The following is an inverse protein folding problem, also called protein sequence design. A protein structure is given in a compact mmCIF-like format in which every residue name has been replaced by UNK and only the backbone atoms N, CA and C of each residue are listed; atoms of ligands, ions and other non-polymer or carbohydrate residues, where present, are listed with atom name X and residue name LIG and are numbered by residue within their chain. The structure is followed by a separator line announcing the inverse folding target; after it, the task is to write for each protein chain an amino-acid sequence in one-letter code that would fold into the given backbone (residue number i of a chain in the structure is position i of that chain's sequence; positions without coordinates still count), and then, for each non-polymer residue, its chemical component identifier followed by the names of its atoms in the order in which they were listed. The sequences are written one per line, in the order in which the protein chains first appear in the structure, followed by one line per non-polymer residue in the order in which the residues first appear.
data_IF_601837979781
#
_entry.id   IF_601837979781
#
_cell.length_a   1.000
_cell.length_b   1.000
_cell.length_c   1.000
_cell.angle_alpha   90.00
_cell.angle_beta   90.00
_cell.angle_gamma   90.00
#
_symmetry.space_group_name_H-M   'P 1'
#
loop_
_entity.id
_entity.type
_entity.pdbx_description
1 polymer ?
#
# COMPACT_ATOMS: atom_id res chain seq x y z
N UNK A 1 41.30 -34.05 12.35
CA UNK A 1 40.40 -33.51 13.36
C UNK A 1 39.53 -32.42 12.93
N UNK A 2 38.01 -32.80 12.92
CA UNK A 2 37.08 -32.04 12.42
C UNK A 2 36.67 -30.95 13.61
N UNK A 3 36.74 -29.41 12.97
CA UNK A 3 36.09 -28.47 13.88
C UNK A 3 34.37 -28.31 12.82
N UNK A 4 33.26 -29.11 13.23
CA UNK A 4 32.17 -29.27 12.96
C UNK A 4 31.26 -28.19 13.72
N UNK A 5 31.01 -27.00 12.81
CA UNK A 5 30.68 -25.55 13.09
C UNK A 5 29.09 -26.19 13.21
N UNK A 6 28.20 -26.71 14.30
CA UNK A 6 27.07 -26.93 14.27
C UNK A 6 26.48 -25.53 13.57
N UNK A 7 25.88 -25.37 12.74
CA UNK A 7 24.89 -24.26 11.96
C UNK A 7 23.38 -24.78 12.35
N UNK A 8 23.36 -24.39 13.59
CA UNK A 8 21.97 -24.06 14.21
C UNK A 8 21.04 -23.34 13.11
N UNK A 9 19.98 -23.42 12.58
CA UNK A 9 19.38 -22.83 12.00
C UNK A 9 18.86 -21.39 13.10
N UNK A 10 19.65 -20.14 12.65
CA UNK A 10 19.06 -19.15 13.52
C UNK A 10 18.14 -18.56 13.41
N UNK A 11 16.53 -19.00 13.69
CA UNK A 11 15.57 -17.66 13.26
C UNK A 11 15.63 -16.60 13.16
N UNK A 12 14.85 -15.87 12.42
CA UNK A 12 14.50 -14.28 12.28
C UNK A 12 14.02 -13.57 13.32
N UNK A 13 13.41 -14.34 13.98
CA UNK A 13 13.01 -13.79 15.05
C UNK A 13 14.08 -13.78 16.28
N UNK A 14 15.01 -14.95 16.32
CA UNK A 14 16.37 -15.19 17.23
C UNK A 14 16.86 -13.85 17.13
N UNK A 15 17.46 -13.60 15.52
CA UNK A 15 18.06 -12.43 15.22
C UNK A 15 17.67 -11.21 15.94
N UNK A 16 16.57 -10.80 15.49
CA UNK A 16 15.42 -9.65 16.14
C UNK A 16 15.68 -9.58 17.37
N UNK A 17 15.73 -10.38 18.19
CA UNK A 17 15.34 -10.26 19.73
C UNK A 17 17.50 -10.09 19.89
N UNK A 18 18.09 -10.54 19.64
CA UNK A 18 18.98 -10.40 19.88
C UNK A 18 19.38 -8.64 19.26
N UNK A 19 19.48 -8.28 18.32
CA UNK A 19 19.56 -6.99 17.57
C UNK A 19 18.59 -5.88 18.76
N UNK A 20 17.35 -6.29 19.19
CA UNK A 20 16.76 -5.49 20.30
C UNK A 20 17.63 -4.99 21.74
N UNK A 21 18.33 -6.52 22.05
CA UNK A 21 19.05 -6.25 23.21
C UNK A 21 20.58 -5.45 23.34
N UNK A 22 21.07 -4.58 21.89
CA UNK A 22 22.54 -4.66 21.61
C UNK A 22 22.03 -3.24 21.65
N UNK A 23 23.00 -2.52 22.53
CA UNK A 23 23.54 -1.39 22.27
C UNK A 23 23.16 -0.18 20.88
N UNK A 24 23.28 0.90 21.22
CA UNK A 24 23.00 1.83 20.03
C UNK A 24 24.31 1.72 19.11
N UNK A 25 25.28 1.36 19.82
CA UNK A 25 26.54 1.87 18.83
C UNK A 25 26.84 0.56 17.93
N UNK A 26 26.62 0.04 19.06
CA UNK A 26 26.86 -2.04 17.99
C UNK A 26 25.49 -1.87 17.22
N UNK A 27 24.19 -1.95 17.02
CA UNK A 27 23.58 -1.79 16.11
C UNK A 27 23.88 -0.69 15.23
N UNK A 28 24.55 0.55 15.26
CA UNK A 28 24.93 0.83 14.67
C UNK A 28 25.74 0.65 12.92
N UNK A 29 26.34 0.12 13.99
CA UNK A 29 27.95 -0.57 13.98
C UNK A 29 27.77 -1.80 12.37
N UNK A 30 26.29 -2.60 13.16
CA UNK A 30 25.57 -3.71 12.25
C UNK A 30 25.01 -2.68 11.32
N UNK A 31 24.53 -2.01 11.26
CA UNK A 31 23.61 -1.43 9.97
C UNK A 31 25.02 -0.72 9.18
N UNK A 32 25.96 -0.05 9.21
CA UNK A 32 27.17 0.33 8.62
C UNK A 32 27.61 -1.19 8.55
N UNK A 33 28.10 -2.34 8.28
CA UNK A 33 28.40 -3.64 8.44
C UNK A 33 27.50 -4.42 6.82
N UNK A 34 25.95 -3.40 7.35
CA UNK A 34 25.37 -4.32 5.84
C UNK A 34 24.14 -3.34 5.25
N UNK A 35 24.94 -2.38 4.42
CA UNK A 35 24.36 -0.86 3.85
C UNK A 35 22.94 -1.92 2.81
N UNK A 36 22.83 -2.60 2.10
CA UNK A 36 21.87 -3.03 1.78
C UNK A 36 21.09 -3.14 2.15
N UNK A 37 20.49 -3.46 3.61
CA UNK A 37 19.37 -3.10 4.27
C UNK A 37 19.12 -1.83 4.88
N UNK A 38 20.16 -1.26 4.89
CA UNK A 38 19.15 0.03 4.91
C UNK A 38 19.08 0.68 3.50
N UNK A 39 19.11 0.35 2.42
CA UNK A 39 19.34 0.94 1.02
C UNK A 39 17.67 0.69 0.93
N UNK A 40 17.59 -1.18 0.83
CA UNK A 40 15.91 -1.35 1.10
C UNK A 40 15.06 -0.85 2.00
N UNK A 41 15.34 -0.19 3.00
CA UNK A 41 14.59 -0.13 3.92
C UNK A 41 14.24 1.75 3.62
N UNK A 42 14.74 2.11 3.24
CA UNK A 42 15.23 3.30 2.34
C UNK A 42 14.01 3.54 1.42
N UNK A 43 14.41 2.48 0.13
CA UNK A 43 13.48 2.77 -0.87
C UNK A 43 11.77 2.06 -0.61
N UNK A 44 11.69 1.31 0.34
CA UNK A 44 10.37 0.77 1.06
C UNK A 44 9.85 2.00 1.27
N UNK A 45 10.63 2.99 2.41
CA UNK A 45 9.73 4.13 2.89
C UNK A 45 9.40 5.25 1.89
N UNK A 46 10.05 5.72 0.44
CA UNK A 46 10.32 6.36 -0.20
C UNK A 46 9.07 5.72 -1.00
N UNK A 47 9.23 4.94 -1.86
CA UNK A 47 7.55 3.94 -2.61
C UNK A 47 6.57 4.19 -1.37
N UNK A 48 6.57 4.16 -0.30
CA UNK A 48 5.21 4.71 0.43
C UNK A 48 4.80 5.98 1.19
N UNK A 49 6.23 6.96 0.68
CA UNK A 49 5.77 8.39 0.62
C UNK A 49 5.49 9.08 -0.85
N UNK A 50 5.75 7.77 -1.99
CA UNK A 50 5.13 8.31 -2.95
C UNK A 50 3.77 8.08 -3.09
N UNK A 51 3.65 6.86 -2.52
CA UNK A 51 1.97 5.78 -2.88
C UNK A 51 1.05 7.17 -1.80
N UNK A 52 1.29 7.90 -0.85
CA UNK A 52 0.68 8.54 -0.02
C UNK A 52 0.77 10.09 -0.83
N UNK A 53 1.47 10.13 -1.24
CA UNK A 53 1.52 11.65 -2.00
C UNK A 53 0.68 11.88 -3.43
N UNK A 54 0.74 10.62 -3.98
CA UNK A 54 -0.13 10.22 -4.96
C UNK A 54 -1.64 10.16 -4.40
N UNK A 55 -1.82 9.24 -3.17
CA UNK A 55 -3.29 9.59 -2.78
C UNK A 55 -3.80 10.84 -2.24
N UNK A 56 -3.41 11.84 -1.76
CA UNK A 56 -3.49 12.75 -1.61
C UNK A 56 -3.70 13.93 -2.76
N UNK A 57 -3.05 14.07 -3.22
CA UNK A 57 -3.36 14.60 -5.35
C UNK A 57 -4.09 14.09 -5.73
N UNK A 58 -4.50 13.38 -5.38
CA UNK A 58 -6.02 12.57 -5.89
C UNK A 58 -7.47 12.87 -5.26
N UNK A 59 -6.52 13.06 -3.92
CA UNK A 59 -7.79 13.53 -2.92
C UNK A 59 -8.31 14.88 -3.46
N UNK A 60 -7.10 16.05 -3.32
CA UNK A 60 -7.38 16.88 -3.79
C UNK A 60 -8.05 17.14 -4.84
N UNK A 61 -7.49 16.71 -6.24
CA UNK A 61 -8.11 16.61 -7.62
C UNK A 61 -10.00 16.36 -6.99
N UNK A 62 -10.06 15.55 -6.49
CA UNK A 62 -11.48 14.89 -6.62
C UNK A 62 -12.22 15.97 -5.64
N UNK A 63 -11.60 16.78 -4.44
CA UNK A 63 -12.43 17.67 -3.84
C UNK A 63 -12.83 18.93 -5.08
N UNK A 64 -11.47 19.50 -5.88
CA UNK A 64 -11.68 20.29 -6.78
C UNK A 64 -12.74 20.49 -7.25
N UNK A 65 -13.71 18.67 -8.11
CA UNK A 65 -14.43 18.64 -8.81
C UNK A 65 -15.64 18.47 -8.18
N UNK A 66 -15.10 18.05 -7.11
CA UNK A 66 -16.40 18.20 -6.31
C UNK A 66 -17.07 19.55 -5.21
N UNK A 67 -16.03 20.88 -5.66
CA UNK A 67 -16.30 22.36 -5.53
C UNK A 67 -15.76 22.42 -4.19
N UNK A 68 -14.82 21.74 -4.00
CA UNK A 68 -14.14 22.07 -2.48
C UNK A 68 -15.14 21.39 -1.27
N UNK A 69 -16.26 20.48 -1.39
CA UNK A 69 -16.94 20.02 -0.36
C UNK A 69 -16.75 18.20 -0.41
N UNK A 70 -16.77 17.72 0.40
CA UNK A 70 -16.49 16.33 0.58
C UNK A 70 -17.81 15.48 0.75
N UNK A 71 -17.83 14.72 -0.14
CA UNK A 71 -19.12 13.85 -0.24
C UNK A 71 -20.09 13.78 0.92
N UNK A 72 -20.98 13.61 1.41
CA UNK A 72 -21.81 13.53 2.38
C UNK A 72 -22.29 12.28 2.92
N UNK A 73 -22.33 11.89 4.06
CA UNK A 73 -22.17 10.40 4.62
C UNK A 73 -23.71 9.45 4.21
N UNK A 74 -24.61 11.22 4.15
CA UNK A 74 -26.21 10.59 3.31
C UNK A 74 -26.33 10.45 2.42
N UNK A 75 -25.45 10.47 1.18
CA UNK A 75 -25.63 10.51 -0.01
C UNK A 75 -25.55 9.32 -0.73
N UNK A 76 -26.83 9.09 -1.74
CA UNK A 76 -27.28 7.61 -2.00
C UNK A 76 -25.86 7.31 -2.53
N UNK A 77 -25.25 5.91 -2.86
CA UNK A 77 -24.15 5.29 -3.19
C UNK A 77 -24.52 3.17 -3.57
N UNK A 78 -23.70 3.40 -3.84
CA UNK A 78 -23.67 1.70 -4.29
C UNK A 78 -24.86 0.99 -3.53
N UNK A 79 -25.71 0.16 -4.23
CA UNK A 79 -26.47 -0.89 -3.97
C UNK A 79 -27.74 -0.48 -2.96
N UNK A 80 -28.19 1.04 -2.75
CA UNK A 80 -28.78 1.58 -2.14
C UNK A 80 -28.57 2.10 -0.33
N UNK A 81 -27.11 1.56 -0.18
CA UNK A 81 -26.82 2.15 0.95
C UNK A 81 -26.13 3.46 0.72
N UNK A 82 -26.13 4.19 1.65
CA UNK A 82 -25.44 5.74 1.70
C UNK A 82 -23.63 5.68 1.57
N UNK A 83 -22.82 6.85 1.05
CA UNK A 83 -21.98 6.52 1.64
C UNK A 83 -21.52 6.12 2.76
N UNK A 84 -22.01 7.12 3.43
CA UNK A 84 -21.54 6.14 5.23
C UNK A 84 -22.09 5.24 5.67
N UNK A 85 -23.05 4.83 5.66
CA UNK A 85 -23.35 3.43 5.58
C UNK A 85 -22.55 2.15 5.12
N UNK A 86 -22.17 2.52 3.67
CA UNK A 86 -21.17 1.81 3.31
C UNK A 86 -19.94 1.56 3.71
N UNK A 87 -19.17 3.08 4.48
CA UNK A 87 -18.11 2.71 4.80
C UNK A 87 -18.39 2.16 6.04
N UNK A 88 -19.07 2.27 7.02
CA UNK A 88 -19.22 1.54 8.28
C UNK A 88 -19.39 -0.18 8.12
N UNK A 89 -19.46 -0.42 7.04
CA UNK A 89 -19.54 -1.89 6.61
C UNK A 89 -18.21 -2.46 6.71
N UNK A 90 -17.73 -3.86 7.63
CA UNK A 90 -17.03 -4.69 7.17
C UNK A 90 -16.31 -4.29 5.60
N UNK A 91 -14.80 -4.77 5.89
CA UNK A 91 -13.65 -4.75 4.52
C UNK A 91 -14.27 -6.06 3.95
N UNK A 92 -14.52 -7.26 4.38
CA UNK A 92 -15.01 -8.29 3.72
C UNK A 92 -16.27 -8.11 2.87
N UNK A 93 -17.07 -7.13 3.32
CA UNK A 93 -18.49 -7.27 2.68
C UNK A 93 -18.08 -5.92 1.80
N UNK A 94 -17.90 -4.82 1.89
CA UNK A 94 -17.00 -3.97 1.28
C UNK A 94 -16.56 -4.34 0.11
N UNK A 95 -15.82 -5.61 -0.44
CA UNK A 95 -15.35 -5.99 -1.29
C UNK A 95 -16.22 -6.98 -1.84
N UNK A 96 -16.99 -7.26 -1.36
CA UNK A 96 -17.74 -8.48 -1.96
C UNK A 96 -18.90 -7.42 -3.04
N UNK A 97 -19.40 -6.29 -2.23
CA UNK A 97 -19.75 -5.67 -2.91
C UNK A 97 -19.25 -4.96 -4.07
N UNK A 98 -18.02 -4.53 -4.45
CA UNK A 98 -17.15 -4.54 -5.44
C UNK A 98 -17.03 -5.35 -6.37
N UNK A 99 -16.67 -6.67 -5.80
CA UNK A 99 -16.78 -7.68 -6.70
C UNK A 99 -17.85 -8.03 -7.44
N UNK A 100 -19.17 -8.14 -6.90
CA UNK A 100 -20.05 -8.16 -7.69
C UNK A 100 -20.32 -6.93 -8.63
N UNK A 101 -20.19 -5.44 -8.55
CA UNK A 101 -20.43 -4.08 -9.43
C UNK A 101 -19.05 -4.31 -10.75
N UNK A 102 -18.14 -4.88 -10.09
CA UNK A 102 -16.81 -4.87 -11.10
C UNK A 102 -17.13 -6.04 -12.24
N UNK A 103 -18.01 -7.09 -12.07
CA UNK A 103 -18.64 -8.62 -12.53
C UNK A 103 -19.62 -7.69 -13.45
N UNK A 104 -20.18 -7.05 -13.19
CA UNK A 104 -21.37 -6.18 -14.22
C UNK A 104 -20.68 -4.90 -15.32
N UNK A 105 -20.05 -4.28 -15.10
CA UNK A 105 -19.16 -3.56 -15.69
C UNK A 105 -18.37 -3.80 -16.83
N UNK A 106 -17.21 -5.05 -16.26
CA UNK A 106 -16.37 -6.10 -16.78
C UNK A 106 -17.22 -7.13 -18.58
N UNK A 107 -18.68 -7.12 -18.71
CA UNK A 107 -19.50 -7.86 -19.44
C UNK A 107 -19.87 -6.66 -20.46
N UNK A 108 -19.92 -5.46 -19.78
CA UNK A 108 -20.32 -3.96 -20.90
C UNK A 108 -19.31 -3.19 -21.36
N UNK A 109 -18.00 -3.29 -20.76
CA UNK A 109 -16.94 -2.66 -21.20
C UNK A 109 -16.67 -3.31 -22.98
N UNK A 110 -17.10 -3.22 -23.93
CA UNK A 110 -16.16 -2.92 -25.06
C UNK A 110 -14.46 -2.37 -25.06
N UNK A 111 -14.05 -2.97 -25.45
CA UNK A 111 -12.34 -2.74 -25.27
C UNK A 111 -12.49 -1.08 -26.09
N UNK A 112 -12.45 -0.34 -25.22
CA UNK A 112 -11.88 0.98 -25.38
C UNK A 112 -10.34 0.64 -26.10
N UNK A 113 -10.34 0.54 -27.55
CA UNK A 113 -9.05 0.64 -27.92
C UNK A 113 -7.99 2.58 -27.80
N UNK A 114 -7.28 1.69 -26.94
CA UNK A 114 -6.73 3.16 -25.82
C UNK A 114 -5.72 3.38 -27.52
N UNK A 115 -5.97 4.24 -28.22
CA UNK A 115 -5.06 5.14 -29.12
C UNK A 115 -3.98 5.43 -28.58
N UNK A 116 -2.29 4.96 -29.46
CA UNK A 116 -1.34 4.53 -28.69
C UNK A 116 -0.60 6.44 -28.56
N UNK A 117 -1.60 7.50 -29.07
CA UNK A 117 -1.01 8.76 -28.89
C UNK A 117 -1.38 9.04 -27.39
N UNK A 118 -1.64 8.80 -26.44
CA UNK A 118 -2.39 9.63 -25.52
C UNK A 118 -0.91 9.78 -24.57
N UNK A 119 0.29 9.38 -24.96
CA UNK A 119 0.99 9.66 -23.88
C UNK A 119 2.12 10.81 -24.63
N UNK A 120 1.26 12.52 -24.42
CA UNK A 120 2.17 13.88 -24.86
C UNK A 120 2.65 13.49 -23.58
N UNK A 121 4.23 13.80 -23.92
CA UNK A 121 5.27 13.79 -23.12
C UNK A 121 5.96 15.67 -23.27
N UNK A 122 5.36 16.11 -22.31
CA UNK A 122 6.34 17.91 -22.88
C UNK A 122 6.45 18.31 -21.04
#
# INVERSE_FOLDING_TARGET
MGTNVLTLPVSLEQVAALIKRMRPQDRQQLLAMVPELVADAVKQKELLEDANQNVEELRQELLEELGGQPLSPNEPFLNGLTLGQYLELPEEERAKLWDQWSKVAIEELDELEVRPDAMSAG
#
